data_IF_023610030849
#
_entry.id   IF_023610030849
#
_cell.length_a   1.000
_cell.length_b   1.000
_cell.length_c   1.000
_cell.angle_alpha   90.00
_cell.angle_beta   90.00
_cell.angle_gamma   90.00
#
_symmetry.space_group_name_H-M   'P 1'
#
loop_
_entity.id
_entity.type
_entity.pdbx_description
1 polymer ?
#
# COMPACT_ATOMS: atom_id res chain seq x y z
N UNK A 1 -5.45 3.30 33.11
CA UNK A 1 -4.68 3.31 31.23
C UNK A 1 -5.35 4.62 31.05
N UNK A 2 -4.50 5.04 30.52
CA UNK A 2 -4.19 6.71 29.85
C UNK A 2 -4.53 6.34 28.40
N UNK A 3 -5.54 6.94 28.25
CA UNK A 3 -6.67 6.64 26.87
C UNK A 3 -6.02 7.95 25.93
N UNK A 4 -4.70 7.79 24.80
CA UNK A 4 -4.25 8.53 23.92
C UNK A 4 -5.16 8.73 22.58
N UNK A 5 -5.99 9.59 22.81
CA UNK A 5 -6.52 9.91 21.47
C UNK A 5 -6.01 11.48 21.00
N UNK A 6 -5.68 11.12 19.58
CA UNK A 6 -5.24 12.58 19.10
C UNK A 6 -6.11 13.02 18.94
N UNK A 7 -6.37 14.66 18.97
CA UNK A 7 -7.40 15.33 18.86
C UNK A 7 -6.84 15.88 17.41
N UNK A 8 -8.27 15.69 16.42
CA UNK A 8 -7.70 16.34 15.11
C UNK A 8 -8.25 17.49 15.36
N UNK A 9 -7.38 18.36 14.92
CA UNK A 9 -7.95 19.95 15.43
C UNK A 9 -7.76 21.09 14.52
N UNK A 10 -7.00 19.96 13.31
CA UNK A 10 -7.09 21.12 12.01
C UNK A 10 -7.19 19.89 11.13
N UNK A 11 -7.65 20.26 9.81
CA UNK A 11 -8.13 19.85 8.71
C UNK A 11 -7.34 20.52 7.59
N UNK A 12 -6.31 20.16 7.18
CA UNK A 12 -5.91 20.70 5.79
C UNK A 12 -5.94 20.28 4.61
N UNK A 13 -6.59 21.00 3.41
CA UNK A 13 -6.67 19.98 1.96
C UNK A 13 -4.85 19.86 1.85
N UNK A 14 -4.23 18.75 1.69
CA UNK A 14 -3.06 18.59 1.05
C UNK A 14 -3.35 18.66 -0.91
N UNK A 15 -2.69 19.63 -1.16
CA UNK A 15 -2.39 19.88 -2.70
C UNK A 15 -3.72 19.60 -3.46
N UNK A 16 -4.61 20.78 -3.52
CA UNK A 16 -5.64 21.35 -4.39
C UNK A 16 -5.70 21.25 -5.88
N UNK A 17 -4.48 20.73 -6.24
CA UNK A 17 -4.47 20.21 -7.84
C UNK A 17 -4.34 18.47 -8.17
N UNK A 18 -4.34 18.07 -6.81
CA UNK A 18 -4.05 16.51 -7.57
C UNK A 18 -5.63 15.85 -7.57
N UNK A 19 -5.89 15.54 -8.62
CA UNK A 19 -7.55 15.03 -8.58
C UNK A 19 -8.06 14.20 -7.38
N UNK A 20 -9.17 14.77 -7.06
CA UNK A 20 -10.17 13.50 -5.89
C UNK A 20 -9.92 12.24 -5.95
N UNK A 21 -9.04 11.43 -5.16
CA UNK A 21 -8.53 9.98 -4.86
C UNK A 21 -10.06 9.52 -4.15
N UNK A 22 -10.99 8.72 -4.40
CA UNK A 22 -11.95 8.11 -3.62
C UNK A 22 -11.60 6.87 -3.19
N UNK A 23 -12.17 6.29 -2.44
CA UNK A 23 -11.77 5.04 -2.02
C UNK A 23 -10.60 3.92 -1.99
N UNK A 24 -9.54 5.28 -1.72
CA UNK A 24 -7.80 4.64 -1.60
C UNK A 24 -7.81 4.01 -0.07
N UNK A 25 -7.19 2.70 -0.40
CA UNK A 25 -6.29 2.64 0.85
C UNK A 25 -4.85 3.18 1.41
N UNK A 26 -5.19 3.41 2.60
CA UNK A 26 -3.85 3.95 3.37
C UNK A 26 -3.54 3.21 4.29
N UNK A 27 -2.07 3.63 4.16
CA UNK A 27 -0.72 2.75 4.63
C UNK A 27 0.17 3.39 5.51
N UNK A 28 0.78 3.34 6.52
CA UNK A 28 2.18 4.08 6.77
C UNK A 28 3.45 2.93 6.85
N UNK A 29 4.79 3.25 6.72
CA UNK A 29 5.90 2.31 5.89
C UNK A 29 6.96 3.44 6.27
N UNK A 30 7.82 2.97 7.05
CA UNK A 30 8.52 3.11 7.22
C UNK A 30 8.85 5.29 7.35
N UNK A 31 7.63 5.10 8.34
CA UNK A 31 6.82 7.10 8.81
C UNK A 31 6.88 7.40 7.44
N UNK A 32 6.81 7.01 6.29
CA UNK A 32 5.35 7.52 4.64
C UNK A 32 4.19 7.01 4.86
N UNK A 33 3.57 8.44 4.22
CA UNK A 33 2.24 7.79 4.29
C UNK A 33 1.69 7.07 2.71
N UNK A 34 1.09 6.23 2.47
CA UNK A 34 0.93 5.73 0.79
C UNK A 34 -0.64 5.32 0.70
N UNK A 35 -1.03 5.86 -0.22
CA UNK A 35 -2.28 5.39 -1.02
C UNK A 35 -2.10 4.80 -1.84
N UNK A 36 -2.73 3.43 -2.36
CA UNK A 36 -3.29 2.72 -2.98
C UNK A 36 -4.68 2.06 -3.47
N UNK A 37 -4.23 2.35 -4.67
CA UNK A 37 -5.50 2.27 -5.82
C UNK A 37 -6.88 3.21 -5.62
N UNK A 38 -7.84 3.49 -5.77
CA UNK A 38 -8.85 3.88 -5.81
C UNK A 38 -9.72 4.14 -7.41
N UNK A 39 -9.82 5.07 -7.35
CA UNK A 39 -10.71 5.50 -7.77
C UNK A 39 -10.60 7.86 -8.34
N UNK A 40 -10.24 7.90 -9.34
CA UNK A 40 -9.82 9.45 -9.45
C UNK A 40 -11.08 10.03 -10.27
N UNK A 41 -12.49 9.56 -10.50
CA UNK A 41 -14.06 10.02 -10.69
C UNK A 41 -13.87 9.63 -12.28
N UNK A 42 -13.12 9.17 -13.04
CA UNK A 42 -12.73 8.75 -14.04
C UNK A 42 -12.60 6.87 -14.35
N UNK A 43 -11.14 6.81 -13.64
CA UNK A 43 -10.97 5.59 -13.80
C UNK A 43 -10.58 4.61 -12.56
N UNK A 44 -10.19 3.30 -12.59
CA UNK A 44 -10.45 2.77 -11.22
C UNK A 44 -8.22 3.02 -11.58
N UNK A 45 -8.17 2.97 -10.14
CA UNK A 45 -6.59 3.38 -10.21
C UNK A 45 -5.57 1.95 -9.57
N UNK A 46 -4.64 1.89 -10.48
CA UNK A 46 -3.36 0.89 -9.97
C UNK A 46 -2.09 1.44 -9.75
N UNK A 47 -2.12 3.05 -9.19
CA UNK A 47 -1.13 3.53 -8.40
C UNK A 47 -0.99 3.02 -7.06
N UNK A 48 0.27 3.51 -6.73
CA UNK A 48 0.87 3.54 -5.76
C UNK A 48 1.31 4.78 -5.60
N UNK A 49 0.90 5.98 -4.63
CA UNK A 49 0.92 7.50 -4.48
C UNK A 49 1.75 7.31 -2.72
N UNK A 50 2.71 7.85 -2.73
CA UNK A 50 3.75 8.27 -1.39
C UNK A 50 3.45 9.98 -0.97
N UNK A 51 2.71 10.34 0.44
CA UNK A 51 3.10 11.83 0.55
C UNK A 51 4.38 12.01 0.94
N UNK A 52 4.92 13.07 0.21
CA UNK A 52 5.76 13.83 0.90
C UNK A 52 5.63 15.16 1.80
N UNK A 53 6.27 15.11 3.19
CA UNK A 53 5.63 16.42 3.64
C UNK A 53 6.55 17.72 3.83
N UNK A 54 7.87 17.25 2.74
CA UNK A 54 8.76 18.70 2.36
C UNK A 54 7.87 19.31 1.52
N UNK A 55 7.43 18.89 0.21
CA UNK A 55 6.75 19.49 -0.59
C UNK A 55 5.49 19.66 -0.85
N UNK A 56 4.48 19.28 0.49
CA UNK A 56 3.17 18.71 0.83
C UNK A 56 2.39 18.30 -1.12
N UNK A 57 3.05 16.91 -1.45
CA UNK A 57 2.42 16.96 -2.77
C UNK A 57 2.81 15.19 -2.23
N UNK A 58 1.69 14.30 -3.37
CA UNK A 58 1.84 13.54 -3.83
C UNK A 58 2.70 13.00 -4.41
N UNK A 59 3.53 11.95 -4.80
CA UNK A 59 4.08 11.20 -5.67
C UNK A 59 4.26 9.94 -5.86
N UNK A 60 4.25 9.24 -7.09
CA UNK A 60 3.50 8.09 -7.66
C UNK A 60 5.42 7.25 -6.84
N UNK A 61 5.48 6.29 -6.41
CA UNK A 61 6.23 4.96 -5.69
C UNK A 61 6.00 4.16 -6.79
N UNK A 62 4.90 3.32 -7.45
CA UNK A 62 4.69 2.40 -7.75
C UNK A 62 3.06 2.42 -8.32
N UNK A 63 3.22 0.47 -8.86
CA UNK A 63 1.76 0.31 -9.26
C UNK A 63 1.66 -0.79 -8.56
N UNK A 64 0.15 -1.18 -8.66
CA UNK A 64 -0.45 -2.60 -8.47
C UNK A 64 -0.64 -3.45 -10.29
N UNK A 65 -0.48 -5.09 -9.53
CA UNK A 65 -0.67 -5.83 -11.38
C UNK A 65 -2.01 -5.04 -11.85
N UNK A 66 -3.18 -5.07 -10.48
CA UNK A 66 -4.26 -4.94 -11.19
C UNK A 66 -5.12 -3.43 -10.38
N UNK A 67 -6.18 -3.35 -11.23
CA UNK A 67 -6.55 -2.12 -10.67
C UNK A 67 -7.77 -2.20 -9.19
N UNK A 68 -7.57 -1.88 -8.10
CA UNK A 68 -8.59 -1.96 -7.03
C UNK A 68 -9.38 -0.71 -6.23
N UNK A 69 -10.73 -1.15 -5.70
CA UNK A 69 -11.19 0.39 -5.13
C UNK A 69 -11.82 -0.86 -4.02
N UNK A 70 -12.25 0.22 -3.24
CA UNK A 70 -12.67 -0.08 -2.15
C UNK A 70 -12.18 -1.36 -1.31
N UNK A 71 -11.16 -1.73 -1.48
CA UNK A 71 -10.19 -2.72 -0.70
C UNK A 71 -9.42 -1.76 0.40
N UNK A 72 -9.32 -2.89 1.39
CA UNK A 72 -8.47 -2.37 2.44
C UNK A 72 -7.26 -2.86 2.34
N UNK A 73 -5.87 -1.91 2.68
CA UNK A 73 -4.49 -2.02 2.78
C UNK A 73 -4.05 -2.29 3.99
N UNK A 74 -3.44 -3.73 4.22
CA UNK A 74 -2.38 -3.69 5.22
C UNK A 74 -1.11 -3.60 4.77
N UNK A 75 -0.18 -3.11 6.56
CA UNK A 75 1.52 -3.37 6.44
C UNK A 75 1.74 -4.32 7.22
N UNK A 76 2.61 -4.94 6.81
CA UNK A 76 3.07 -6.24 7.07
C UNK A 76 4.47 -5.83 7.43
N UNK A 77 5.11 -5.89 8.68
CA UNK A 77 6.62 -5.62 8.71
C UNK A 77 7.37 -7.30 8.69
N UNK A 78 7.92 -7.38 8.10
CA UNK A 78 9.41 -8.74 7.59
C UNK A 78 9.92 -8.32 8.38
N UNK A 79 10.84 -8.71 9.64
CA UNK A 79 12.01 -8.54 10.06
C UNK A 79 12.66 -9.71 9.39
N UNK A 80 14.18 -8.98 9.37
CA UNK A 80 14.53 -9.72 7.86
C UNK A 80 15.36 -11.32 8.67
N UNK A 81 15.12 -11.52 9.33
CA UNK A 81 15.34 -12.75 10.15
C UNK A 81 14.17 -14.05 9.64
N UNK A 82 13.25 -13.59 9.38
CA UNK A 82 11.91 -14.35 8.94
C UNK A 82 11.73 -14.43 7.44
N UNK A 83 12.70 -13.74 6.52
CA UNK A 83 12.77 -14.27 4.96
C UNK A 83 13.50 -15.85 4.70
N UNK A 84 12.61 -16.77 5.08
CA UNK A 84 12.91 -18.08 4.24
C UNK A 84 12.28 -17.85 2.70
N UNK A 85 13.29 -17.85 1.57
CA UNK A 85 13.35 -18.34 0.54
C UNK A 85 12.21 -19.63 0.17
N UNK A 86 11.74 -19.65 -0.50
CA UNK A 86 10.40 -20.43 -0.93
C UNK A 86 11.34 -21.66 -1.71
N UNK A 87 12.57 -21.68 -2.11
CA UNK A 87 13.49 -22.52 -2.52
C UNK A 87 14.41 -23.40 -1.27
N UNK A 88 14.11 -22.61 -0.24
CA UNK A 88 15.02 -22.55 0.97
C UNK A 88 14.59 -23.80 1.83
N UNK A 89 13.43 -24.47 1.83
CA UNK A 89 12.53 -25.17 2.29
C UNK A 89 12.76 -26.59 1.69
N UNK A 90 13.77 -27.66 1.93
CA UNK A 90 13.55 -28.98 1.57
C UNK A 90 12.73 -29.78 1.48
N UNK A 91 11.74 -29.49 1.96
CA UNK A 91 10.43 -30.60 2.17
C UNK A 91 9.31 -29.72 1.60
N UNK A 92 9.30 -28.31 0.54
CA UNK A 92 8.73 -27.72 -0.11
C UNK A 92 8.52 -28.09 -1.40
N UNK A 93 9.33 -28.73 -1.86
CA UNK A 93 9.15 -29.03 -3.16
C UNK A 93 8.09 -29.30 -3.58
N UNK A 94 7.68 -28.73 -5.10
CA UNK A 94 6.46 -29.21 -5.31
C UNK A 94 6.39 -30.39 -5.69
N UNK A 95 5.10 -30.84 -4.91
CA UNK A 95 4.82 -32.53 -5.07
C UNK A 95 4.09 -32.03 -6.67
N UNK A 96 4.07 -32.96 -7.19
CA UNK A 96 4.21 -33.26 -8.98
C UNK A 96 3.74 -32.26 -9.64
N UNK A 97 4.41 -32.02 -10.35
CA UNK A 97 4.79 -31.57 -11.71
C UNK A 97 4.40 -33.07 -12.85
N UNK A 98 3.74 -33.72 -13.21
CA UNK A 98 3.88 -34.95 -14.32
C UNK A 98 4.69 -34.27 -15.61
N UNK A 99 4.94 -34.91 -15.81
CA UNK A 99 6.05 -34.90 -16.99
C UNK A 99 5.30 -34.18 -18.10
N UNK A 100 5.42 -33.65 -18.70
CA UNK A 100 4.67 -32.81 -20.54
C UNK A 100 4.78 -34.18 -21.18
N UNK A 101 4.17 -34.73 -21.73
CA UNK A 101 4.17 -35.51 -23.29
C UNK A 101 3.87 -34.65 -24.41
#
# INVERSE_FOLDING_TARGET
MKSNWITVDNCETIDRNTRPFYNVGLAVVNDQLYAVGGFDGTTYLKTVEVYDRETNQWRQSGCMTYRRLGGGVGVVRLDHDQYVPFNSDPDLAPFDDPPLM
#
